data_IF_200984274604
#
_entry.id   IF_200984274604
#
_cell.length_a   1.000
_cell.length_b   1.000
_cell.length_c   1.000
_cell.angle_alpha   90.00
_cell.angle_beta   90.00
_cell.angle_gamma   90.00
#
_symmetry.space_group_name_H-M   'P 1'
#
loop_
_entity.id
_entity.type
_entity.pdbx_description
1 polymer ?
#
# COMPACT_ATOMS: atom_id res chain seq x y z
N UNK A 1 -22.19 19.88 3.07
CA UNK A 1 -21.11 19.84 1.92
C UNK A 1 -20.07 20.23 2.01
N UNK A 2 -18.82 19.47 2.48
CA UNK A 2 -17.44 20.33 3.27
C UNK A 2 -16.95 20.36 1.63
N UNK A 3 -15.97 21.09 1.42
CA UNK A 3 -15.29 22.02 0.33
C UNK A 3 -14.03 21.17 0.81
N UNK A 4 -13.61 20.96 -0.08
CA UNK A 4 -12.09 20.05 -0.33
C UNK A 4 -11.55 20.99 -0.62
N UNK A 5 -10.95 21.52 0.46
CA UNK A 5 -9.81 22.38 0.66
C UNK A 5 -8.50 21.86 0.14
N UNK A 6 -7.81 22.64 -1.24
CA UNK A 6 -6.81 22.28 -1.39
C UNK A 6 -5.87 20.55 -1.71
N UNK A 7 -5.93 20.31 -3.27
CA UNK A 7 -4.66 18.92 -3.16
C UNK A 7 -3.32 19.53 -2.96
N UNK A 8 -3.05 19.47 -2.03
CA UNK A 8 -1.73 19.88 -1.11
C UNK A 8 -1.12 17.77 -1.85
N UNK A 9 -0.41 18.11 -2.91
CA UNK A 9 -0.13 16.79 -3.12
C UNK A 9 1.25 16.68 -2.07
N UNK A 10 1.04 15.10 -0.96
CA UNK A 10 1.72 14.93 -0.07
C UNK A 10 2.53 14.18 -1.10
N UNK A 11 3.94 14.56 -1.71
CA UNK A 11 4.83 13.67 -2.26
C UNK A 11 6.11 13.20 -1.73
N UNK A 12 6.17 12.12 -1.48
CA UNK A 12 7.16 10.97 -1.48
C UNK A 12 8.56 11.08 -2.13
N UNK A 13 9.49 11.79 -2.45
CA UNK A 13 10.62 12.09 -3.40
C UNK A 13 11.41 10.79 -3.73
N UNK A 14 12.07 10.19 -4.93
CA UNK A 14 13.03 8.88 -4.79
C UNK A 14 13.80 8.76 -3.82
N UNK A 15 14.51 10.18 -3.43
CA UNK A 15 15.68 10.40 -2.77
C UNK A 15 15.06 9.88 -1.43
N UNK A 16 13.47 10.30 -1.00
CA UNK A 16 13.57 9.97 0.72
C UNK A 16 13.21 8.47 0.65
N UNK A 17 12.30 7.87 -0.63
CA UNK A 17 12.27 6.36 -0.66
C UNK A 17 12.89 5.61 -0.47
N UNK A 18 14.47 5.74 -1.42
CA UNK A 18 15.77 4.85 -1.97
C UNK A 18 15.61 3.83 -2.35
N UNK A 19 13.92 3.49 -2.33
CA UNK A 19 13.59 1.74 -3.17
C UNK A 19 11.93 2.13 -3.11
N UNK A 20 11.54 0.98 -4.46
CA UNK A 20 9.86 1.23 -4.04
C UNK A 20 8.98 0.54 -3.03
N UNK A 21 9.76 -0.67 -2.22
CA UNK A 21 9.05 -1.02 -1.41
C UNK A 21 9.56 0.41 0.23
N UNK A 22 10.43 0.99 0.06
CA UNK A 22 10.88 2.19 0.60
C UNK A 22 9.87 3.30 0.41
N UNK A 23 8.98 3.40 -0.32
CA UNK A 23 8.18 4.35 -0.67
C UNK A 23 6.82 4.11 -0.19
N UNK A 24 6.54 2.67 -0.25
CA UNK A 24 5.49 2.39 0.26
C UNK A 24 5.42 2.10 1.92
N UNK A 25 6.46 1.90 2.56
CA UNK A 25 6.52 2.13 3.85
C UNK A 25 6.49 3.25 4.36
N UNK A 26 6.88 4.38 3.65
CA UNK A 26 7.22 6.31 4.38
C UNK A 26 5.50 6.40 3.76
N UNK A 27 4.74 5.66 2.79
CA UNK A 27 3.17 5.92 2.54
C UNK A 27 2.76 6.02 3.92
N UNK A 28 2.82 4.65 4.09
CA UNK A 28 1.78 3.86 4.76
C UNK A 28 2.32 5.09 6.57
N UNK A 29 4.02 5.42 6.21
CA UNK A 29 3.95 5.76 7.56
C UNK A 29 3.28 7.65 8.03
N UNK A 30 3.08 8.26 7.12
CA UNK A 30 2.65 9.50 7.13
C UNK A 30 0.71 9.69 6.84
N UNK A 31 0.35 8.44 6.22
CA UNK A 31 -0.65 8.47 6.59
C UNK A 31 -1.36 6.80 6.36
N UNK A 32 -1.63 6.40 7.98
CA UNK A 32 -1.94 5.27 7.69
C UNK A 32 -3.31 4.64 7.34
N UNK A 33 -4.29 5.42 7.95
CA UNK A 33 -5.65 5.40 7.60
C UNK A 33 -5.88 6.35 6.49
N UNK A 34 -5.39 6.66 5.90
CA UNK A 34 -5.77 7.55 4.35
C UNK A 34 -6.03 6.04 3.71
N UNK A 35 -7.16 5.99 2.47
CA UNK A 35 -7.10 4.91 1.59
C UNK A 35 -6.35 4.91 1.02
N UNK A 36 -5.66 3.72 0.67
CA UNK A 36 -4.84 3.27 0.11
C UNK A 36 -5.33 2.82 -1.47
N UNK A 37 -6.16 1.96 -1.20
CA UNK A 37 -6.98 1.53 -2.69
C UNK A 37 -8.95 0.98 -2.21
N UNK A 38 -9.18 1.44 -3.07
CA UNK A 38 -10.57 0.70 -3.53
C UNK A 38 -11.24 -0.76 -4.29
N UNK A 39 -11.78 -1.86 -3.84
CA UNK A 39 -12.26 -2.79 -4.91
C UNK A 39 -13.88 -3.19 -4.54
N UNK A 40 -14.05 -2.88 -5.75
CA UNK A 40 -15.71 -3.68 -6.08
C UNK A 40 -16.03 -4.63 -5.01
N UNK A 41 -16.98 -5.36 -3.99
CA UNK A 41 -17.30 -6.46 -3.94
C UNK A 41 -18.49 -6.59 -4.36
N UNK A 42 -18.82 -7.90 -5.56
CA UNK A 42 -19.75 -8.02 -6.31
C UNK A 42 -21.04 -8.53 -4.97
N UNK A 43 -20.81 -9.37 -4.26
CA UNK A 43 -21.55 -9.87 -3.54
C UNK A 43 -22.18 -9.05 -2.46
N UNK A 44 -21.67 -8.19 -1.72
CA UNK A 44 -22.19 -6.38 -1.07
C UNK A 44 -23.09 -5.91 -2.19
N UNK A 45 -22.63 -5.42 -3.68
CA UNK A 45 -23.09 -4.74 -4.60
C UNK A 45 -22.05 -3.37 -3.53
N UNK A 46 -21.23 -3.47 -3.32
CA UNK A 46 -20.61 -1.78 -3.07
C UNK A 46 -19.20 -1.86 -2.92
N UNK A 47 -18.75 -0.80 -2.55
CA UNK A 47 -16.75 -0.65 -2.64
C UNK A 47 -16.41 -0.74 -1.19
N UNK A 48 -15.45 -1.19 -1.52
CA UNK A 48 -14.53 -2.08 0.00
C UNK A 48 -13.86 -0.70 0.16
N UNK A 49 -13.08 0.58 1.06
CA UNK A 49 -11.69 0.98 1.38
C UNK A 49 -10.70 0.32 1.95
N UNK A 50 -9.76 0.12 1.61
CA UNK A 50 -8.71 -0.30 2.35
C UNK A 50 -7.77 0.69 2.94
N UNK A 51 -7.43 0.75 3.89
CA UNK A 51 -6.34 2.08 4.91
C UNK A 51 -5.10 1.41 4.29
N UNK A 52 -3.80 2.27 4.03
CA UNK A 52 -2.38 1.86 4.53
C UNK A 52 -2.10 0.68 5.48
N UNK A 53 -2.73 1.06 6.74
CA UNK A 53 -2.14 0.28 7.31
C UNK A 53 -3.02 -1.06 7.37
N UNK A 54 -4.30 -1.28 6.43
CA UNK A 54 -4.46 -2.76 6.03
C UNK A 54 -4.12 -3.37 5.44
N UNK A 55 -3.59 -2.59 4.01
CA UNK A 55 -2.61 -3.02 3.23
C UNK A 55 -1.26 -3.82 4.02
N UNK A 56 -0.34 -2.78 4.68
CA UNK A 56 0.81 -3.87 5.09
C UNK A 56 0.61 -4.89 5.93
N UNK A 57 -0.73 -4.84 6.34
CA UNK A 57 -0.97 -6.25 7.38
C UNK A 57 -1.10 -7.43 6.00
N UNK A 58 -1.72 -7.27 5.33
CA UNK A 58 -1.45 -8.30 3.68
C UNK A 58 -0.35 -8.31 3.33
N UNK A 59 0.43 -7.02 2.64
CA UNK A 59 1.80 -7.06 2.78
C UNK A 59 2.69 -8.03 3.96
N UNK A 60 2.43 -7.76 4.64
CA UNK A 60 3.79 -8.70 5.66
C UNK A 60 3.19 -9.61 5.42
N UNK A 61 2.12 -10.40 5.32
CA UNK A 61 1.86 -11.92 5.20
C UNK A 61 2.43 -12.39 4.01
N UNK A 62 2.38 -11.99 3.19
CA UNK A 62 3.16 -11.95 1.68
C UNK A 62 4.95 -12.44 1.70
N UNK A 63 5.46 -11.38 2.44
CA UNK A 63 6.32 -11.15 2.92
C UNK A 63 7.16 -12.43 3.59
N UNK A 64 6.74 -12.64 4.51
CA UNK A 64 6.88 -13.81 5.09
C UNK A 64 6.53 -15.15 4.85
N UNK A 65 5.85 -15.68 4.05
CA UNK A 65 5.80 -16.30 3.07
C UNK A 65 6.54 -16.57 1.91
N UNK A 66 6.93 -15.74 1.18
CA UNK A 66 7.96 -15.84 0.07
C UNK A 66 9.56 -16.26 0.74
N UNK A 67 9.73 -15.38 2.31
CA UNK A 67 10.74 -15.29 2.62
C UNK A 67 11.18 -16.84 3.41
N UNK A 68 10.02 -17.69 3.54
CA UNK A 68 10.35 -19.69 3.52
C UNK A 68 10.14 -20.37 2.09
N UNK A 69 10.25 -19.40 1.33
CA UNK A 69 10.13 -20.04 -0.21
C UNK A 69 11.81 -20.28 -0.23
N UNK A 70 12.30 -21.04 -1.55
CA UNK A 70 13.85 -21.08 -1.72
C UNK A 70 13.75 -19.88 -3.16
N UNK A 71 13.24 -18.61 -2.98
CA UNK A 71 13.61 -18.28 -3.66
C UNK A 71 14.88 -17.16 -3.68
N UNK A 72 15.62 -17.01 -4.57
CA UNK A 72 16.93 -15.96 -5.00
C UNK A 72 16.75 -14.90 -5.12
N UNK A 73 17.36 -13.69 -5.25
CA UNK A 73 16.84 -12.61 -5.54
C UNK A 73 17.44 -11.97 -7.15
N UNK A 74 16.69 -12.08 -7.74
CA UNK A 74 15.93 -12.26 -9.16
C UNK A 74 15.54 -12.77 -9.83
N UNK A 75 14.89 -13.93 -9.20
CA UNK A 75 14.01 -15.07 -9.66
C UNK A 75 12.45 -14.49 -9.87
N UNK A 76 12.04 -14.65 -10.91
CA UNK A 76 10.26 -14.42 -11.40
C UNK A 76 9.65 -14.67 -10.72
N UNK A 77 8.38 -14.03 -10.69
CA UNK A 77 7.23 -14.53 -10.05
C UNK A 77 6.49 -14.36 -11.11
N UNK A 78 5.69 -15.14 -11.69
CA UNK A 78 4.34 -15.16 -12.49
C UNK A 78 2.65 -14.56 -12.17
#
# INVERSE_FOLDING_TARGET
>A
MHPLTGFHSDIISCAEAGTLPGLFLRRIERTPEAVAYQQYDPAGQRWISYTWREVRLQYSRWQQALAGENLEAGDRVA
#
